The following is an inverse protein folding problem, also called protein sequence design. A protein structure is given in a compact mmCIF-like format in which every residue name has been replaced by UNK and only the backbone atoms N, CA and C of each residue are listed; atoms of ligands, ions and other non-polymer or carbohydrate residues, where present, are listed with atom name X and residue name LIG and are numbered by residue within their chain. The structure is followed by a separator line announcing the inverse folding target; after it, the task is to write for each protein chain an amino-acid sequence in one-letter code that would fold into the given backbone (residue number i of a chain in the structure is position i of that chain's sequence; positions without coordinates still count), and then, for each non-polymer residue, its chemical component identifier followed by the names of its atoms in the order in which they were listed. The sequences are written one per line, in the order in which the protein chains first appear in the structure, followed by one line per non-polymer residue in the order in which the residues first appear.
data_IF_791834172001
#
_entry.id   IF_791834172001
#
_cell.length_a   1.000
_cell.length_b   1.000
_cell.length_c   1.000
_cell.angle_alpha   90.00
_cell.angle_beta   90.00
_cell.angle_gamma   90.00
#
_symmetry.space_group_name_H-M   'P 1'
#
loop_
_entity.id
_entity.type
_entity.pdbx_description
1 polymer ?
#
# COMPACT_ATOMS: atom_id res chain seq x y z
N UNK A 1 1.37 17.29 2.84
CA UNK A 1 0.90 16.14 3.69
C UNK A 1 1.14 15.17 2.70
N UNK A 2 0.59 13.65 3.38
CA UNK A 2 1.06 12.57 2.58
C UNK A 2 -0.50 11.44 3.09
N UNK A 3 -1.18 10.56 2.44
CA UNK A 3 -2.32 10.05 2.93
C UNK A 3 -1.54 8.73 3.62
N UNK A 4 -1.95 8.36 4.55
CA UNK A 4 -1.61 7.29 5.72
C UNK A 4 -2.98 6.67 5.40
N UNK A 5 -2.50 5.23 5.70
CA UNK A 5 -4.01 3.85 6.35
C UNK A 5 -2.92 3.16 7.59
N UNK A 6 -3.57 3.23 8.71
CA UNK A 6 -3.46 2.53 9.90
C UNK A 6 -4.26 0.87 9.83
N UNK A 7 -4.20 -0.02 9.84
CA UNK A 7 -4.70 -1.43 9.49
C UNK A 7 -5.11 -1.86 10.97
N UNK A 8 -5.93 -2.45 11.64
CA UNK A 8 -6.43 -2.76 12.79
C UNK A 8 -7.28 -3.89 12.58
N UNK A 9 -7.68 -4.82 13.57
CA UNK A 9 -8.59 -5.89 13.85
C UNK A 9 -10.14 -5.36 13.76
N UNK A 10 -11.12 -6.25 12.24
CA UNK A 10 -12.06 -5.61 12.56
C UNK A 10 -12.68 -5.56 13.83
N UNK A 11 -13.71 -4.23 13.90
CA UNK A 11 -14.60 -4.01 15.16
C UNK A 11 -13.46 -3.07 16.28
N UNK A 12 -12.24 -3.15 15.91
CA UNK A 12 -11.65 -1.88 16.58
C UNK A 12 -11.43 -0.65 15.81
N UNK A 13 -12.06 -0.50 15.04
CA UNK A 13 -11.46 1.07 13.94
C UNK A 13 -11.96 1.96 14.87
N UNK A 14 -13.29 2.15 15.61
CA UNK A 14 -13.29 3.67 16.20
C UNK A 14 -12.54 3.39 17.35
N UNK A 15 -11.79 2.35 18.28
CA UNK A 15 -11.05 2.36 19.39
C UNK A 15 -9.47 2.96 18.60
N UNK A 16 -9.22 2.16 17.36
CA UNK A 16 -8.27 3.29 17.01
C UNK A 16 -8.24 4.70 16.60
N UNK A 17 -9.20 4.98 15.93
CA UNK A 17 -9.18 6.27 15.56
C UNK A 17 -9.39 7.24 16.62
N UNK A 18 -10.17 6.95 17.78
CA UNK A 18 -9.90 7.33 19.08
C UNK A 18 -8.55 7.66 19.64
N UNK A 19 -7.21 6.87 19.82
CA UNK A 19 -6.28 6.45 20.40
C UNK A 19 -5.30 7.43 19.63
N UNK A 20 -5.30 7.70 18.30
CA UNK A 20 -4.40 9.00 17.65
C UNK A 20 -5.15 9.96 17.25
N UNK A 21 -6.05 10.38 17.34
CA UNK A 21 -6.94 12.17 17.01
C UNK A 21 -6.47 12.53 17.40
N UNK A 22 -6.33 12.60 18.84
CA UNK A 22 -5.44 13.93 19.26
C UNK A 22 -3.80 13.81 19.16
N UNK A 23 -2.95 12.91 18.29
CA UNK A 23 -1.77 13.10 18.05
C UNK A 23 -1.44 13.35 16.44
N UNK A 24 -2.61 13.44 15.38
CA UNK A 24 -2.00 13.87 14.51
C UNK A 24 -3.42 14.91 13.94
N UNK A 25 -2.80 15.53 12.79
CA UNK A 25 -2.89 16.83 12.29
C UNK A 25 -4.70 16.99 11.74
N UNK A 26 -5.12 15.70 11.34
CA UNK A 26 -6.61 15.70 10.27
C UNK A 26 -7.30 14.89 11.14
N UNK A 27 -8.64 14.91 10.87
CA UNK A 27 -9.34 13.79 11.44
C UNK A 27 -9.32 12.48 10.88
N UNK A 28 -9.26 11.58 11.65
CA UNK A 28 -9.46 10.04 10.98
C UNK A 28 -10.45 9.41 10.47
N UNK A 29 -10.60 9.22 9.46
CA UNK A 29 -11.51 8.39 8.59
C UNK A 29 -11.60 6.93 8.85
N UNK A 30 -12.56 6.92 8.96
CA UNK A 30 -12.94 4.86 9.85
C UNK A 30 -13.32 4.45 8.23
N UNK A 31 -12.48 3.42 7.65
CA UNK A 31 -12.85 2.53 7.16
C UNK A 31 -12.76 1.37 7.47
N UNK A 32 -13.03 0.31 6.22
CA UNK A 32 -13.17 -1.58 6.78
C UNK A 32 -11.94 -2.15 7.07
N UNK A 33 -11.39 -2.62 8.52
CA UNK A 33 -10.22 -2.88 9.03
C UNK A 33 -9.02 -2.11 8.96
N UNK A 34 -9.31 -0.38 9.41
CA UNK A 34 -8.07 0.19 9.50
C UNK A 34 -9.21 1.85 9.38
N UNK A 35 -8.29 2.86 9.22
CA UNK A 35 -8.67 4.04 9.56
C UNK A 35 -7.50 5.20 8.36
N UNK A 36 -7.94 5.91 7.53
CA UNK A 36 -7.28 6.72 6.64
C UNK A 36 -7.20 8.26 7.58
N UNK A 37 -6.32 8.62 7.23
CA UNK A 37 -5.64 10.20 7.49
C UNK A 37 -4.82 10.78 6.83
N UNK A 38 -4.65 12.25 6.30
CA UNK A 38 -3.72 12.82 5.64
C UNK A 38 -2.53 13.81 7.11
N UNK A 39 -1.60 13.38 6.81
CA UNK A 39 -0.72 14.04 7.72
C UNK A 39 1.11 14.24 7.09
N UNK A 40 1.74 14.39 8.18
CA UNK A 40 3.21 14.92 7.75
C UNK A 40 3.81 13.72 8.38
N UNK A 41 5.13 13.64 8.65
CA UNK A 41 6.80 12.83 8.68
C UNK A 41 6.20 12.97 10.51
N UNK A 42 5.90 13.83 11.10
CA UNK A 42 5.54 13.81 13.25
C UNK A 42 4.15 13.00 13.23
N UNK A 43 3.41 12.92 12.23
CA UNK A 43 1.57 12.49 12.75
C UNK A 43 2.20 10.89 12.67
N UNK A 44 3.08 10.64 11.38
CA UNK A 44 3.42 9.51 11.23
C UNK A 44 3.83 8.56 12.51
N UNK A 45 5.19 9.31 13.31
CA UNK A 45 5.79 9.09 14.14
C UNK A 45 4.66 9.06 15.58
N UNK A 46 4.27 9.78 15.63
CA UNK A 46 3.54 10.01 16.93
C UNK A 46 2.29 8.81 16.89
N UNK A 47 1.86 8.65 15.50
CA UNK A 47 0.64 7.19 15.16
C UNK A 47 1.72 6.00 15.48
N UNK A 48 2.89 5.61 14.79
CA UNK A 48 3.14 4.41 15.49
C UNK A 48 3.73 4.36 16.68
N UNK A 49 3.92 5.22 17.53
CA UNK A 49 4.30 5.85 19.24
C UNK A 49 3.03 5.53 20.09
N UNK A 50 1.85 6.37 19.78
CA UNK A 50 0.79 5.76 20.24
C UNK A 50 -0.29 5.39 20.10
N UNK A 51 -0.35 4.59 19.04
CA UNK A 51 -1.34 3.18 18.31
C UNK A 51 -1.27 2.18 19.07
N UNK A 52 -1.88 1.31 20.01
CA UNK A 52 -2.16 0.32 20.69
C UNK A 52 -3.22 -1.16 19.94
N UNK A 53 -4.12 -0.35 19.02
CA UNK A 53 -4.46 -1.12 18.48
C UNK A 53 -4.03 -1.45 16.67
N UNK A 54 -3.12 -0.54 16.16
CA UNK A 54 -3.13 -0.73 15.05
C UNK A 54 -1.91 -1.46 14.70
N UNK A 55 -1.73 -2.04 13.27
CA UNK A 55 -0.77 -3.50 13.43
C UNK A 55 -0.14 -2.72 12.07
N UNK A 56 -0.13 -1.85 11.14
CA UNK A 56 0.39 -1.69 9.71
C UNK A 56 0.36 -0.57 9.65
N UNK A 57 1.07 0.63 9.99
CA UNK A 57 0.47 2.12 9.08
C UNK A 57 1.67 1.99 7.79
N UNK A 58 0.70 2.37 7.30
CA UNK A 58 0.80 2.27 5.69
C UNK A 58 0.94 3.68 4.90
N UNK A 59 1.94 4.41 4.25
CA UNK A 59 2.11 5.61 3.35
C UNK A 59 1.61 4.46 2.16
N UNK A 60 0.03 5.51 1.76
CA UNK A 60 -0.33 5.36 -0.01
C UNK A 60 0.41 5.98 -0.86
N UNK A 61 1.37 5.53 -1.95
CA UNK A 61 1.43 5.70 -2.89
C UNK A 61 0.53 6.03 -4.40
N UNK A 62 -0.40 4.85 -4.70
CA UNK A 62 -1.20 5.32 -5.43
C UNK A 62 -2.48 4.47 -5.40
N UNK A 63 -3.22 5.29 -6.21
CA UNK A 63 -4.66 4.95 -5.84
C UNK A 63 -5.54 4.90 -7.47
N UNK A 64 -6.09 3.95 -7.92
CA UNK A 64 -6.92 3.87 -9.23
C UNK A 64 -7.71 3.09 -9.65
N UNK A 65 -8.59 3.37 -10.23
CA UNK A 65 -9.98 2.67 -10.30
C UNK A 65 -9.45 1.90 -11.88
N UNK A 66 -9.82 0.33 -11.63
CA UNK A 66 -9.81 -0.28 -12.84
C UNK A 66 -10.75 -1.87 -12.86
N UNK A 67 -10.78 -2.11 -13.66
CA UNK A 67 -11.58 -3.59 -13.97
C UNK A 67 -11.31 -4.27 -14.65
N UNK A 68 -9.86 -4.42 -15.51
CA UNK A 68 -9.29 -4.83 -16.33
C UNK A 68 -7.55 -5.07 -15.75
N UNK A 69 -7.19 -6.75 -16.11
CA UNK A 69 -5.77 -6.71 -15.48
C UNK A 69 -4.45 -5.68 -16.41
N UNK A 70 -5.24 -5.52 -17.34
CA UNK A 70 -3.68 -4.98 -18.32
C UNK A 70 -4.04 -3.32 -17.80
N UNK A 71 -5.08 -3.04 -17.39
CA UNK A 71 -5.07 -1.65 -16.89
C UNK A 71 -4.49 -1.79 -15.82
N UNK A 72 -4.69 -2.79 -15.32
CA UNK A 72 -3.52 -2.60 -13.23
C UNK A 72 -2.01 -2.35 -14.03
N UNK A 73 -1.56 -3.24 -15.10
CA UNK A 73 -0.46 -3.20 -15.70
C UNK A 73 0.62 -1.73 -16.18
N UNK A 74 -0.47 -1.48 -16.72
CA UNK A 74 -0.59 0.14 -17.55
C UNK A 74 -0.07 1.10 -16.49
N UNK A 75 -1.44 1.27 -15.43
CA UNK A 75 -0.98 2.37 -14.58
C UNK A 75 0.50 2.23 -13.80
N UNK A 76 0.92 0.91 -13.15
CA UNK A 76 2.05 0.79 -12.77
C UNK A 76 3.23 0.84 -13.43
N UNK A 77 3.07 0.49 -14.68
CA UNK A 77 4.00 0.72 -15.38
C UNK A 77 4.61 2.07 -15.83
N UNK A 78 3.51 3.07 -15.18
CA UNK A 78 3.85 4.37 -15.69
C UNK A 78 3.90 5.13 -14.80
N UNK A 79 4.06 4.36 -13.16
CA UNK A 79 4.23 5.25 -11.83
C UNK A 79 5.83 5.33 -11.89
N UNK A 80 6.00 6.34 -11.42
CA UNK A 80 7.65 6.82 -11.39
C UNK A 80 7.85 5.91 -9.44
N UNK A 81 8.70 4.96 -9.82
CA UNK A 81 8.81 3.92 -8.61
C UNK A 81 10.16 4.43 -8.27
N UNK A 82 11.31 4.91 -8.48
CA UNK A 82 12.30 5.66 -8.02
C UNK A 82 12.41 5.56 -6.61
N UNK A 83 11.56 7.08 -6.27
CA UNK A 83 11.58 7.51 -4.79
C UNK A 83 11.34 6.10 -4.02
N UNK A 84 11.07 4.83 -4.20
CA UNK A 84 10.71 4.17 -3.43
C UNK A 84 11.59 3.10 -3.47
N UNK A 85 11.71 2.34 -4.60
CA UNK A 85 12.07 1.25 -4.98
C UNK A 85 13.24 1.22 -6.28
N UNK A 86 14.25 0.52 -5.95
CA UNK A 86 15.13 0.69 -7.12
C UNK A 86 15.73 -0.73 -7.61
N UNK A 87 16.68 -0.98 -8.60
CA UNK A 87 17.32 -2.51 -8.59
C UNK A 87 18.27 -3.12 -7.81
N UNK A 88 18.42 -2.01 -6.95
CA UNK A 88 19.00 -2.60 -6.02
C UNK A 88 18.79 -2.56 -4.74
N UNK A 89 17.54 -2.90 -4.00
CA UNK A 89 16.23 -3.35 -3.23
C UNK A 89 16.24 -4.67 -3.49
N UNK A 90 15.78 -5.54 -2.24
CA UNK A 90 14.93 -6.62 -2.40
C UNK A 90 13.36 -5.71 -2.19
N UNK A 91 12.30 -6.39 -2.59
CA UNK A 91 10.77 -6.23 -2.30
C UNK A 91 9.77 -7.43 -2.44
N UNK A 92 9.07 -7.51 -1.42
CA UNK A 92 8.17 -8.30 -1.52
C UNK A 92 6.47 -7.86 -2.03
N UNK A 93 5.51 -7.95 -2.13
CA UNK A 93 4.15 -7.67 -2.67
C UNK A 93 3.09 -8.44 -1.86
N UNK A 94 2.33 -7.83 -0.91
CA UNK A 94 1.30 -8.46 -0.18
C UNK A 94 0.33 -8.17 -0.61
N UNK A 95 -0.54 -8.89 -1.20
CA UNK A 95 -1.91 -8.19 -1.45
C UNK A 95 -3.37 -8.97 -1.12
N UNK A 96 -3.85 -7.84 -0.79
CA UNK A 96 -5.10 -8.49 -0.35
C UNK A 96 -6.88 -7.96 -1.69
N UNK A 97 -6.59 -8.74 -2.14
CA UNK A 97 -8.08 -8.93 -2.99
C UNK A 97 -9.90 -9.34 -2.70
N UNK A 98 -10.39 -8.54 -3.02
CA UNK A 98 -12.11 -8.60 -2.76
C UNK A 98 -12.90 -7.76 -3.73
N UNK A 99 -12.71 -8.78 -4.93
CA UNK A 99 -13.05 -7.67 -6.08
C UNK A 99 -14.17 -8.81 -7.22
N UNK A 100 -15.21 -8.58 -7.64
CA UNK A 100 -16.33 -8.98 -8.49
C UNK A 100 -15.00 -9.41 -9.86
N UNK A 101 -14.03 -8.91 -10.55
CA UNK A 101 -13.33 -8.55 -11.13
C UNK A 101 -12.09 -9.26 -11.28
N UNK A 102 -11.37 -9.50 -10.24
CA UNK A 102 -10.21 -10.07 -10.04
C UNK A 102 -9.99 -11.44 -9.08
N UNK A 103 -10.64 -12.50 -9.78
CA UNK A 103 -10.96 -13.39 -8.97
C UNK A 103 -9.54 -14.25 -8.20
N UNK A 104 -8.53 -14.37 -9.20
CA UNK A 104 -7.63 -14.97 -8.55
C UNK A 104 -6.47 -14.05 -8.13
N UNK A 105 -6.11 -13.92 -7.18
CA UNK A 105 -5.39 -12.84 -6.08
C UNK A 105 -4.00 -13.45 -6.48
N UNK A 106 -3.65 -13.91 -6.80
CA UNK A 106 -1.82 -14.83 -6.78
C UNK A 106 -1.74 -13.96 -8.66
N UNK A 107 -2.36 -14.37 -9.54
CA UNK A 107 -2.30 -13.99 -10.58
C UNK A 107 -2.27 -12.20 -10.79
N UNK A 108 -3.23 -11.95 -10.26
CA UNK A 108 -3.19 -10.03 -10.36
C UNK A 108 -1.69 -9.83 -9.52
N UNK A 109 -1.22 -10.44 -8.80
CA UNK A 109 -0.23 -10.13 -7.44
C UNK A 109 0.87 -9.98 -8.71
N UNK A 110 1.15 -11.28 -9.52
CA UNK A 110 2.09 -11.69 -10.27
C UNK A 110 2.19 -10.42 -11.61
N UNK A 111 1.23 -10.23 -12.02
CA UNK A 111 1.15 -9.05 -12.92
C UNK A 111 1.76 -7.49 -12.27
N UNK A 112 1.20 -7.28 -11.04
CA UNK A 112 1.68 -6.16 -10.02
C UNK A 112 2.97 -6.23 -10.12
N UNK A 113 3.77 -7.63 -9.85
CA UNK A 113 5.21 -7.65 -10.00
C UNK A 113 5.65 -7.31 -10.87
N UNK A 114 5.51 -7.42 -12.05
CA UNK A 114 5.55 -7.64 -13.38
C UNK A 114 5.77 -6.66 -13.92
N UNK A 115 4.91 -5.54 -13.61
CA UNK A 115 4.43 -4.28 -14.21
C UNK A 115 5.64 -3.30 -13.46
N UNK A 116 5.98 -3.68 -12.41
CA UNK A 116 7.01 -2.94 -11.42
C UNK A 116 8.46 -3.04 -11.84
N UNK A 117 8.83 -4.45 -11.76
CA UNK A 117 10.21 -4.80 -12.21
C UNK A 117 9.98 -4.43 -13.91
N UNK A 118 9.37 -4.45 -14.61
CA UNK A 118 9.81 -3.86 -15.93
C UNK A 118 9.62 -2.98 -16.30
N UNK A 119 9.03 -2.05 -15.36
CA UNK A 119 9.18 -0.17 -14.85
C UNK A 119 10.45 -0.01 -14.80
N UNK A 120 11.27 -0.80 -13.74
CA UNK A 120 12.88 -0.57 -13.16
C UNK A 120 13.50 -1.09 -14.20
N UNK A 121 13.75 -2.27 -14.64
CA UNK A 121 14.19 -2.83 -15.64
C UNK A 121 14.90 -2.23 -16.74
N UNK A 122 13.61 -1.22 -17.25
CA UNK A 122 13.28 0.06 -19.14
C UNK A 122 14.89 1.06 -18.48
N UNK A 123 14.27 1.34 -16.75
CA UNK A 123 15.11 2.44 -16.43
C UNK A 123 16.52 2.29 -16.01
N UNK A 124 16.64 0.98 -15.69
CA UNK A 124 17.91 1.01 -14.83
C UNK A 124 19.17 -0.09 -15.66
N UNK A 125 18.08 -0.63 -16.39
CA UNK A 125 18.85 -1.76 -17.23
C UNK A 125 18.86 -3.23 -16.27
N UNK A 126 18.46 -2.86 -15.15
CA UNK A 126 18.53 -4.15 -13.72
C UNK A 126 17.53 -4.26 -13.48
N UNK A 127 16.68 -5.32 -12.95
CA UNK A 127 15.57 -5.51 -12.20
C UNK A 127 15.34 -5.84 -10.52
N UNK A 128 14.95 -5.46 -9.66
CA UNK A 128 15.15 -5.76 -7.97
C UNK A 128 14.72 -6.87 -8.11
N UNK A 129 14.84 -7.87 -7.08
CA UNK A 129 14.86 -8.61 -6.40
C UNK A 129 13.82 -9.25 -5.26
N UNK A 130 12.86 -10.73 -5.43
CA UNK A 130 12.20 -10.43 -4.65
C UNK A 130 12.67 -11.13 -3.40
N UNK A 131 12.30 -10.88 -2.29
CA UNK A 131 12.44 -11.44 -1.06
C UNK A 131 11.64 -11.70 -0.07
N UNK A 132 11.49 -13.05 0.56
CA UNK A 132 10.42 -13.09 1.75
C UNK A 132 10.85 -13.32 2.67
N UNK A 133 12.81 -13.28 3.22
CA UNK A 133 13.00 -12.69 4.42
C UNK A 133 13.64 -11.64 4.18
N UNK A 134 13.38 -10.75 5.37
CA UNK A 134 13.82 -9.39 5.56
C UNK A 134 13.96 -8.60 4.19
N UNK A 135 13.22 -8.10 3.54
CA UNK A 135 12.74 -7.30 2.45
C UNK A 135 13.12 -5.94 2.29
N UNK A 136 13.87 -4.93 1.62
CA UNK A 136 13.60 -4.06 2.26
C UNK A 136 12.68 -2.96 2.14
N UNK A 137 11.88 -3.27 1.21
CA UNK A 137 10.09 -2.91 0.73
C UNK A 137 9.16 -3.95 1.23
N UNK A 138 8.41 -3.63 1.43
CA UNK A 138 7.44 -4.34 1.48
C UNK A 138 5.66 -3.54 0.64
N UNK A 139 5.46 -4.01 -0.42
CA UNK A 139 4.19 -3.00 -0.52
C UNK A 139 2.74 -3.95 -0.71
N UNK A 140 2.42 -3.20 0.07
CA UNK A 140 0.80 -3.74 0.20
C UNK A 140 -0.59 -3.32 -0.49
N UNK A 141 -0.63 -4.24 -1.28
CA UNK A 141 -1.73 -3.49 -2.42
C UNK A 141 -3.37 -4.44 -1.78
N UNK A 142 -4.09 -3.11 -1.46
CA UNK A 142 -5.62 -3.07 -1.37
C UNK A 142 -6.60 -3.82 -2.47
N UNK A 143 -7.28 -4.54 -3.44
CA UNK A 143 -8.08 -4.11 -4.28
C UNK A 143 -9.31 -4.36 -3.51
N UNK A 144 -10.49 -3.56 -3.81
CA UNK A 144 -11.67 -3.55 -3.47
C UNK A 144 -12.66 -3.35 -4.69
N UNK A 145 -13.42 -4.56 -5.16
CA UNK A 145 -13.96 -4.23 -6.71
C UNK A 145 -12.96 -4.06 -7.35
N UNK A 146 -13.25 -2.62 -8.19
CA UNK A 146 -12.71 -2.00 -9.30
C UNK A 146 -11.40 -0.78 -8.46
N UNK A 147 -11.51 -0.57 -7.08
CA UNK A 147 -10.57 0.41 -6.42
C UNK A 147 -9.06 -0.27 -6.06
N UNK A 148 -8.00 0.14 -6.83
CA UNK A 148 -6.79 -0.27 -6.47
C UNK A 148 -6.18 0.53 -5.59
N UNK A 149 -5.56 0.11 -4.44
CA UNK A 149 -4.86 1.14 -3.41
C UNK A 149 -3.79 0.20 -3.14
N UNK A 150 -2.32 1.11 -3.39
CA UNK A 150 -1.44 0.47 -3.17
C UNK A 150 -0.38 1.27 -1.97
N UNK A 151 0.02 0.99 -1.11
CA UNK A 151 0.76 1.45 -0.03
C UNK A 151 2.12 0.86 -0.14
#
# INVERSE_FOLDING_TARGET
MEDFFLTCPRGLEEVTANQISKYISDDPIIDKGGISFAGDINDMYLTNLHSRTGMHLLKKILSFHCDDIDNIYKNLYSHDWSPILDSSKTFIIKTKCKSNFFKNTNFVTLKIKDAIVDKIRKQEGKRPSVSKINPDVILFIIIRDDEVKIY
#
